data_IF_342058771351
#
_entry.id   IF_342058771351
#
_cell.length_a   1.000
_cell.length_b   1.000
_cell.length_c   1.000
_cell.angle_alpha   90.00
_cell.angle_beta   90.00
_cell.angle_gamma   90.00
#
_symmetry.space_group_name_H-M   'P 1'
#
loop_
_entity.id
_entity.type
_entity.pdbx_description
1 polymer ?
#
# COMPACT_ATOMS: atom_id res chain seq x y z
N UNK A 1 5.53 1.82 -16.22
CA UNK A 1 6.39 2.65 -15.66
C UNK A 1 7.79 1.50 -15.31
N UNK A 2 7.81 0.58 -15.13
CA UNK A 2 8.68 -0.13 -14.81
C UNK A 2 9.41 -0.91 -15.74
N UNK A 3 8.87 -1.31 -16.80
CA UNK A 3 9.08 -2.09 -18.22
C UNK A 3 10.14 -1.04 -18.63
N UNK A 4 9.64 0.04 -18.78
CA UNK A 4 10.30 1.40 -19.40
C UNK A 4 11.63 1.82 -18.63
N UNK A 5 11.50 1.30 -17.19
CA UNK A 5 12.78 1.69 -16.48
C UNK A 5 13.50 0.66 -17.08
N UNK A 6 12.98 -0.60 -17.05
CA UNK A 6 14.27 -1.79 -17.28
C UNK A 6 14.68 -1.43 -18.40
N UNK A 7 13.85 -1.19 -19.77
CA UNK A 7 13.64 -1.07 -21.42
C UNK A 7 15.51 -0.07 -21.03
N UNK A 8 15.73 1.11 -20.35
CA UNK A 8 16.37 1.98 -20.34
C UNK A 8 17.87 1.53 -19.56
N UNK A 9 17.58 0.20 -18.78
CA UNK A 9 18.69 -0.48 -18.36
C UNK A 9 19.53 -1.42 -19.28
N UNK A 10 18.68 -2.19 -20.49
CA UNK A 10 18.81 -2.83 -21.01
C UNK A 10 19.79 -1.65 -22.65
N UNK A 11 18.77 -0.28 -22.90
CA UNK A 11 19.49 0.46 -23.59
C UNK A 11 20.94 0.26 -23.16
N UNK A 12 21.34 0.55 -21.88
CA UNK A 12 22.73 0.93 -21.64
C UNK A 12 23.63 -0.33 -21.08
N UNK A 13 22.87 -1.19 -21.92
CA UNK A 13 24.14 -2.79 -21.60
C UNK A 13 24.16 -3.01 -20.49
N UNK A 14 23.16 -2.61 -19.38
CA UNK A 14 23.92 -3.01 -17.89
C UNK A 14 23.17 -4.54 -17.50
N UNK A 15 22.48 -5.10 -18.37
CA UNK A 15 21.96 -6.23 -18.41
C UNK A 15 21.22 -7.06 -17.00
N UNK A 16 21.49 -8.12 -16.21
CA UNK A 16 21.05 -8.64 -15.22
C UNK A 16 21.32 -7.88 -13.96
N UNK A 17 22.49 -6.99 -14.04
CA UNK A 17 23.70 -6.49 -12.80
C UNK A 17 22.94 -5.64 -12.83
N UNK A 18 22.79 -5.24 -13.52
CA UNK A 18 22.04 -3.07 -13.79
C UNK A 18 20.67 -3.39 -13.38
N UNK A 19 19.82 -4.42 -13.40
CA UNK A 19 18.56 -4.44 -12.43
C UNK A 19 18.95 -5.03 -11.20
N UNK A 20 19.66 -5.87 -10.70
CA UNK A 20 20.25 -5.99 -9.62
C UNK A 20 20.61 -4.47 -8.63
N UNK A 21 21.27 -3.91 -8.84
CA UNK A 21 22.07 -2.88 -8.30
C UNK A 21 21.16 -2.12 -8.41
N UNK A 22 20.03 -1.79 -9.09
CA UNK A 22 18.49 -0.79 -9.46
C UNK A 22 18.20 -1.45 -8.03
N UNK A 23 17.31 -2.17 -8.33
CA UNK A 23 16.75 -3.03 -7.08
C UNK A 23 17.35 -2.94 -5.28
N UNK A 24 18.83 -3.18 -4.79
CA UNK A 24 19.55 -2.78 -4.49
C UNK A 24 19.21 -1.58 -4.21
N UNK A 25 19.62 -0.44 -4.57
CA UNK A 25 19.51 0.87 -4.77
C UNK A 25 18.29 1.74 -4.06
N UNK A 26 17.18 1.01 -4.93
CA UNK A 26 15.83 1.43 -4.37
C UNK A 26 15.77 0.54 -3.01
N UNK A 27 15.92 -0.27 -2.71
CA UNK A 27 16.01 -1.02 -1.46
C UNK A 27 16.52 0.11 -0.41
N UNK A 28 17.69 0.23 -0.55
CA UNK A 28 18.57 1.01 0.60
C UNK A 28 17.48 2.72 0.50
N UNK A 29 17.16 3.27 -0.71
CA UNK A 29 16.90 4.13 -0.66
C UNK A 29 15.19 4.29 0.47
N UNK A 30 14.23 2.96 0.61
CA UNK A 30 13.28 2.57 0.67
C UNK A 30 13.30 2.70 2.33
N UNK A 31 14.87 2.18 2.62
CA UNK A 31 14.92 2.14 4.37
C UNK A 31 15.22 3.98 4.45
N UNK A 32 16.25 4.32 3.63
CA UNK A 32 16.80 5.63 4.07
C UNK A 32 15.55 6.89 4.50
N UNK A 33 14.33 6.58 3.64
CA UNK A 33 13.29 7.39 3.27
C UNK A 33 11.97 6.86 4.96
N UNK A 34 12.44 5.76 4.83
CA UNK A 34 11.50 5.12 6.46
C UNK A 34 12.21 5.74 7.42
N UNK A 35 13.62 6.16 7.79
CA UNK A 35 14.32 6.61 8.79
C UNK A 35 13.90 8.03 8.52
N UNK A 36 14.17 8.72 7.57
CA UNK A 36 13.59 9.90 7.94
C UNK A 36 12.40 10.51 8.04
N UNK A 37 11.11 10.00 6.99
CA UNK A 37 9.63 10.01 7.88
C UNK A 37 9.44 10.27 9.51
N UNK A 38 10.21 8.78 10.07
CA UNK A 38 10.25 8.43 11.55
C UNK A 38 10.97 9.88 12.10
N UNK A 39 12.06 10.24 12.02
CA UNK A 39 12.72 11.82 12.44
C UNK A 39 11.39 12.53 12.34
N UNK A 40 10.66 12.80 11.26
CA UNK A 40 9.54 14.03 11.12
C UNK A 40 8.40 14.01 11.71
N UNK A 41 8.20 12.38 12.02
CA UNK A 41 7.08 12.09 12.66
C UNK A 41 7.81 12.28 14.35
N UNK A 42 8.79 13.03 14.96
CA UNK A 42 9.17 13.22 16.12
C UNK A 42 9.17 11.76 16.65
N UNK A 43 10.04 10.78 15.93
CA UNK A 43 10.02 9.56 16.76
C UNK A 43 11.49 8.93 16.43
N UNK A 44 12.86 9.57 17.14
CA UNK A 44 14.37 9.51 16.69
C UNK A 44 14.90 8.12 16.96
N UNK A 45 14.31 7.58 17.99
CA UNK A 45 14.79 6.20 18.34
C UNK A 45 13.94 5.39 17.56
N UNK A 46 12.65 5.59 17.72
CA UNK A 46 11.91 4.94 16.38
C UNK A 46 12.08 4.52 15.36
N UNK A 47 12.70 5.59 14.64
CA UNK A 47 12.78 5.96 13.21
C UNK A 47 13.89 4.72 12.81
N UNK A 48 14.99 4.81 13.61
CA UNK A 48 15.72 3.56 13.42
C UNK A 48 15.08 2.33 13.51
N UNK A 49 14.42 1.91 14.63
CA UNK A 49 13.89 0.43 14.36
C UNK A 49 13.22 0.55 13.04
N UNK A 50 12.38 1.65 12.85
CA UNK A 50 11.20 1.52 11.49
C UNK A 50 11.66 0.94 10.42
N UNK A 51 13.07 1.97 10.34
CA UNK A 51 14.16 1.61 9.04
C UNK A 51 14.52 -0.03 9.22
N UNK A 52 15.18 -0.69 10.45
CA UNK A 52 15.64 -1.70 10.37
C UNK A 52 14.36 -2.97 10.11
N UNK A 53 12.74 -2.80 10.48
CA UNK A 53 12.19 -3.06 9.76
C UNK A 53 11.73 -3.68 9.01
N UNK A 54 12.32 -2.35 8.07
CA UNK A 54 11.80 -1.90 6.29
C UNK A 54 13.07 -2.90 5.81
N UNK A 55 14.37 -2.68 5.93
CA UNK A 55 15.58 -3.37 5.76
C UNK A 55 15.62 -4.84 6.00
N UNK A 56 14.66 -5.19 7.10
CA UNK A 56 14.65 -7.47 7.16
C UNK A 56 13.65 -7.49 6.59
N UNK A 57 12.77 -6.79 6.70
CA UNK A 57 11.08 -7.42 6.08
C UNK A 57 11.50 -8.57 4.45
N UNK A 58 10.66 -9.96 5.26
CA UNK A 58 11.27 -11.10 4.45
C UNK A 58 10.37 -10.78 2.91
N UNK A 59 9.55 -10.03 2.86
CA UNK A 59 8.48 -9.98 1.46
C UNK A 59 9.71 -8.89 0.72
N UNK A 60 9.59 -7.60 1.31
CA UNK A 60 10.58 -6.93 0.61
C UNK A 60 12.08 -7.46 0.00
N UNK A 61 12.68 -8.46 0.80
CA UNK A 61 14.21 -8.89 0.71
C UNK A 61 14.10 -10.54 -0.42
N UNK A 62 13.12 -10.83 -0.84
CA UNK A 62 12.34 -11.46 -1.45
C UNK A 62 12.42 -11.51 -2.97
N UNK A 63 11.39 -10.23 -2.63
CA UNK A 63 11.10 -9.30 -4.29
C UNK A 63 12.49 -8.60 -4.33
N UNK A 64 13.00 -8.24 -3.66
CA UNK A 64 14.39 -7.88 -4.39
C UNK A 64 15.38 -8.69 -5.52
N UNK A 65 15.17 -9.86 -5.44
CA UNK A 65 15.84 -11.24 -6.12
C UNK A 65 15.03 -11.14 -7.42
N UNK A 66 13.96 -10.11 -7.51
CA UNK A 66 12.80 -10.71 -8.87
C UNK A 66 12.83 -8.88 -9.70
N UNK A 67 12.86 -9.07 -10.95
CA UNK A 67 12.62 -7.97 -11.49
C UNK A 67 10.99 -7.68 -11.50
N UNK A 68 10.51 -6.90 -10.06
CA UNK A 68 9.27 -7.19 -10.09
C UNK A 68 9.07 -5.23 -10.00
N UNK A 69 7.36 -4.97 -9.43
CA UNK A 69 7.45 -3.89 -9.20
C UNK A 69 7.35 -3.31 -8.25
N UNK A 70 7.25 -4.20 -6.83
CA UNK A 70 7.25 -4.16 -5.18
C UNK A 70 8.26 -3.35 -5.31
N UNK A 71 9.66 -3.36 -5.23
CA UNK A 71 10.84 -2.52 -4.56
C UNK A 71 10.57 -1.25 -5.11
N UNK A 72 10.32 -1.01 -6.49
CA UNK A 72 10.14 0.52 -7.05
C UNK A 72 8.75 0.95 -6.22
N UNK A 73 8.01 0.37 -6.28
CA UNK A 73 6.69 0.59 -5.54
C UNK A 73 6.76 0.84 -3.83
N UNK A 74 7.59 0.19 -3.18
CA UNK A 74 8.25 0.42 -1.56
C UNK A 74 8.54 1.63 -1.76
N UNK A 75 9.80 1.91 -2.47
CA UNK A 75 10.18 3.07 -2.98
C UNK A 75 9.60 4.24 -3.03
N UNK A 76 9.06 4.19 -3.75
CA UNK A 76 7.99 5.49 -4.07
C UNK A 76 7.18 5.58 -2.85
N UNK A 77 6.64 4.39 -2.37
CA UNK A 77 5.18 4.71 -0.78
C UNK A 77 6.46 5.44 -0.08
N UNK A 78 7.75 5.34 0.40
CA UNK A 78 8.76 5.52 1.17
C UNK A 78 9.22 7.43 0.73
N UNK A 79 9.16 7.32 -0.18
CA UNK A 79 8.92 8.61 -0.55
C UNK A 79 8.20 10.19 -0.24
N UNK A 80 6.61 9.48 -1.01
CA UNK A 80 5.98 10.09 -1.26
C UNK A 80 5.40 10.12 0.36
N UNK A 81 5.66 9.12 1.27
CA UNK A 81 4.85 9.62 2.81
C UNK A 81 6.30 10.47 2.81
N UNK A 82 7.36 10.42 3.36
CA UNK A 82 8.33 11.82 3.48
C UNK A 82 7.54 13.03 2.89
N UNK A 83 7.73 13.18 1.57
CA UNK A 83 7.39 14.22 0.97
C UNK A 83 6.18 14.90 1.72
N UNK A 84 5.20 14.03 1.75
CA UNK A 84 3.88 14.16 1.94
C UNK A 84 4.04 15.11 3.74
N UNK A 85 4.95 13.70 4.78
CA UNK A 85 4.95 14.56 5.95
C UNK A 85 5.55 15.54 5.99
N UNK A 86 7.11 15.94 5.14
CA UNK A 86 7.22 17.19 4.86
C UNK A 86 6.28 18.72 4.77
N UNK A 87 5.44 18.31 3.91
CA UNK A 87 4.30 19.22 3.20
C UNK A 87 3.17 19.76 4.71
N UNK A 88 3.12 18.57 5.54
CA UNK A 88 1.88 18.55 6.49
C UNK A 88 2.73 19.34 7.75
N UNK A 89 3.93 18.75 7.99
CA UNK A 89 4.52 19.37 9.52
C UNK A 89 4.72 20.74 9.50
N UNK A 90 5.18 21.51 8.24
CA UNK A 90 5.37 22.97 8.38
C UNK A 90 4.07 23.63 8.13
N UNK A 91 4.38 24.54 9.40
CA UNK A 91 3.10 25.38 9.35
C UNK A 91 2.68 26.33 8.22
N UNK A 92 0.97 26.07 7.87
CA UNK A 92 0.49 26.56 6.85
C UNK A 92 0.13 27.98 7.36
N UNK A 93 0.64 28.54 8.57
CA UNK A 93 0.52 30.14 8.46
C UNK A 93 1.75 31.29 7.91
N UNK A 94 2.86 30.14 7.14
CA UNK A 94 4.15 31.33 6.68
C UNK A 94 3.38 30.89 5.23
N UNK A 95 3.30 32.23 4.23
CA UNK A 95 3.05 32.57 2.86
C UNK A 95 3.88 31.80 2.31
N UNK A 96 2.83 31.08 0.79
CA UNK A 96 3.34 29.91 0.12
C UNK A 96 4.65 30.53 -0.28
N UNK A 97 5.89 29.74 -0.28
CA UNK A 97 7.41 30.24 -0.74
C UNK A 97 7.50 29.83 -1.86
N UNK A 98 8.13 29.72 -2.94
CA UNK A 98 8.29 28.99 -4.70
C UNK A 98 9.20 27.87 -3.73
N UNK A 99 9.77 27.70 -2.83
CA UNK A 99 10.14 26.35 -2.50
C UNK A 99 9.02 25.52 -1.79
N UNK A 100 8.27 26.09 -0.93
CA UNK A 100 7.07 25.10 -0.53
C UNK A 100 6.10 24.74 -1.77
N UNK A 101 6.12 25.68 -2.95
CA UNK A 101 4.91 25.68 -3.93
C UNK A 101 5.93 24.36 -5.16
N UNK A 102 7.25 24.62 -5.21
CA UNK A 102 7.98 23.07 -5.83
C UNK A 102 8.08 21.80 -5.26
N UNK A 103 7.99 21.99 -3.79
CA UNK A 103 7.71 20.67 -3.22
C UNK A 103 6.85 20.04 -3.40
N UNK A 104 5.42 20.79 -2.77
CA UNK A 104 4.01 20.48 -3.26
C UNK A 104 4.24 19.66 -4.85
N UNK A 105 4.70 20.62 -5.65
CA UNK A 105 4.32 20.37 -7.00
C UNK A 105 5.33 18.71 -7.20
N UNK A 106 6.56 18.71 -6.92
CA UNK A 106 7.66 17.46 -6.98
C UNK A 106 6.73 16.50 -6.17
N UNK A 107 6.11 16.64 -4.61
CA UNK A 107 4.98 15.31 -4.18
C UNK A 107 4.29 14.82 -5.34
N UNK A 108 3.77 15.56 -6.02
CA UNK A 108 2.50 15.50 -7.04
C UNK A 108 3.10 14.63 -8.12
N UNK A 109 4.62 14.90 -8.41
CA UNK A 109 5.11 13.98 -9.83
C UNK A 109 5.34 12.75 -9.08
N UNK A 110 6.18 12.75 -7.66
CA UNK A 110 5.84 11.34 -7.44
C UNK A 110 4.92 10.77 -7.01
N UNK A 111 3.82 11.02 -6.96
CA UNK A 111 2.72 10.25 -6.43
C UNK A 111 1.86 9.87 -8.30
N UNK A 112 1.78 10.47 -9.33
CA UNK A 112 1.95 10.27 -10.32
C UNK A 112 2.87 9.12 -10.51
N UNK A 113 3.84 9.31 -10.59
CA UNK A 113 4.92 8.65 -10.95
C UNK A 113 4.51 6.59 -10.01
N UNK A 114 3.89 6.58 -8.81
CA UNK A 114 3.24 5.90 -7.99
C UNK A 114 2.21 5.16 -8.72
N UNK A 115 0.94 6.16 -9.00
CA UNK A 115 0.02 5.76 -10.40
C UNK A 115 0.04 5.21 -11.15
N UNK A 116 1.66 5.32 -12.00
CA UNK A 116 1.95 4.51 -13.36
C UNK A 116 3.24 3.47 -12.78
N UNK A 117 3.08 3.18 -11.54
CA UNK A 117 3.69 2.08 -10.56
C UNK A 117 2.46 0.85 -10.71
N UNK A 118 1.88 1.62 -10.03
CA UNK A 118 0.86 0.86 -9.34
C UNK A 118 -1.05 1.70 -9.49
N UNK A 119 -1.88 0.96 -9.83
CA UNK A 119 -3.16 1.94 -9.63
C UNK A 119 -3.91 2.16 -8.51
N UNK A 120 -3.45 1.72 -7.44
CA UNK A 120 -4.16 1.34 -6.30
C UNK A 120 -3.80 2.91 -5.29
N UNK A 121 -2.24 3.43 -5.87
CA UNK A 121 -2.02 4.67 -5.65
C UNK A 121 -3.56 6.20 -6.14
N UNK A 122 -3.86 5.93 -6.79
CA UNK A 122 -4.98 6.71 -7.63
C UNK A 122 -6.06 6.59 -6.34
N UNK A 123 -6.60 5.23 -5.89
CA UNK A 123 -7.28 4.99 -4.93
C UNK A 123 -7.14 6.23 -3.65
N UNK A 124 -6.10 5.72 -3.38
CA UNK A 124 -5.31 7.02 -2.48
C UNK A 124 -5.19 8.11 -2.55
N UNK A 125 -4.95 8.44 -3.52
CA UNK A 125 -5.17 10.13 -4.22
C UNK A 125 -6.60 10.35 -3.75
N UNK A 126 -7.41 9.41 -4.62
CA UNK A 126 -8.81 10.17 -4.52
C UNK A 126 -9.80 10.22 -3.41
N UNK A 127 -9.28 9.08 -2.33
CA UNK A 127 -9.52 8.81 -0.51
C UNK A 127 -9.52 10.06 -0.02
N UNK A 128 -7.89 10.05 -0.15
CA UNK A 128 -7.21 11.27 0.99
C UNK A 128 -7.72 12.86 0.10
N UNK A 129 -7.49 13.48 -0.97
CA UNK A 129 -8.43 14.15 -1.76
C UNK A 129 -10.09 14.30 -0.88
N UNK A 130 -10.59 13.50 -1.36
CA UNK A 130 -12.34 13.91 -0.86
C UNK A 130 -11.84 13.79 0.99
N UNK A 131 -11.39 13.07 1.75
CA UNK A 131 -11.24 13.18 3.31
C UNK A 131 -10.71 14.68 3.16
N UNK A 132 -10.19 15.41 2.34
CA UNK A 132 -9.52 16.76 2.44
C UNK A 132 -10.24 17.90 2.78
N UNK A 133 -11.42 17.68 1.07
CA UNK A 133 -12.50 17.88 0.89
C UNK A 133 -14.12 18.23 1.71
N UNK A 134 -13.55 16.94 2.90
CA UNK A 134 -14.94 17.29 3.48
C UNK A 134 -14.63 17.54 4.99
N UNK A 135 -13.16 17.61 5.48
CA UNK A 135 -12.35 17.86 6.69
C UNK A 135 -13.41 19.42 7.07
N UNK A 136 -13.22 20.64 6.22
CA UNK A 136 -13.89 21.77 6.07
C UNK A 136 -14.93 22.08 6.87
N UNK A 137 -15.27 21.21 5.91
CA UNK A 137 -16.84 20.91 5.81
C UNK A 137 -17.83 20.46 7.50
N UNK A 138 -16.72 19.49 8.00
CA UNK A 138 -17.24 18.69 9.00
C UNK A 138 -16.60 19.52 10.18
N UNK A 139 -15.31 20.22 10.13
CA UNK A 139 -14.71 21.08 11.16
C UNK A 139 -15.78 22.77 11.34
N UNK A 140 -16.52 22.70 10.06
CA UNK A 140 -17.18 23.86 10.44
C UNK A 140 -18.41 23.20 11.07
N UNK A 141 -19.24 22.50 10.99
CA UNK A 141 -19.92 21.52 11.72
C UNK A 141 -20.12 21.64 13.39
N UNK A 142 -18.57 20.77 13.25
CA UNK A 142 -17.98 21.05 14.85
C UNK A 142 -17.88 22.07 15.26
N UNK A 143 -17.84 23.49 14.78
CA UNK A 143 -17.49 24.98 15.45
C UNK A 143 -15.99 24.50 15.86
N UNK A 144 -15.12 24.02 14.88
CA UNK A 144 -13.96 24.31 15.03
C UNK A 144 -13.13 24.73 14.17
N UNK A 145 -11.87 25.57 14.88
CA UNK A 145 -11.24 26.66 13.79
C UNK A 145 -10.99 25.91 12.41
N UNK A 146 -11.30 26.62 11.61
CA UNK A 146 -10.60 25.80 10.18
C UNK A 146 -9.76 26.83 9.52
N UNK A 147 -8.42 26.01 9.43
CA UNK A 147 -7.23 26.82 8.73
C UNK A 147 -8.40 27.36 7.09
N UNK A 148 -7.74 28.01 6.66
CA UNK A 148 -8.60 28.86 4.85
C UNK A 148 -8.00 27.72 4.51
N UNK A 149 -9.09 27.76 3.12
CA UNK A 149 -8.79 26.37 2.07
C UNK A 149 -7.74 26.76 1.11
N UNK A 150 -6.90 25.53 1.42
CA UNK A 150 -5.58 25.75 0.29
C UNK A 150 -5.42 25.35 -0.84
N UNK A 151 -6.05 26.11 -1.44
CA UNK A 151 -6.85 25.97 -3.15
C UNK A 151 -5.23 25.70 -4.08
N UNK A 152 -4.31 26.66 -3.64
CA UNK A 152 -3.14 26.70 -4.50
C UNK A 152 -2.27 25.50 -4.35
N UNK A 153 -1.98 24.86 -2.97
CA UNK A 153 -1.20 23.85 -2.91
C UNK A 153 -1.79 22.55 -3.06
N UNK A 154 -3.72 22.25 -3.38
CA UNK A 154 -3.40 21.40 -4.28
C UNK A 154 -3.74 21.76 -5.64
N UNK A 155 -3.83 23.05 -6.55
CA UNK A 155 -2.99 23.00 -7.31
C UNK A 155 -1.52 22.94 -7.99
N UNK A 156 -0.61 22.98 -7.33
CA UNK A 156 0.41 22.51 -7.58
C UNK A 156 0.82 21.04 -7.64
N UNK A 157 -0.01 19.81 -6.28
CA UNK A 157 0.09 18.79 -6.35
C UNK A 157 -0.45 18.13 -7.45
N UNK A 158 -1.96 18.67 -7.51
CA UNK A 158 -2.25 17.98 -8.78
C UNK A 158 -2.05 18.29 -10.05
N UNK A 159 -1.17 19.32 -10.71
CA UNK A 159 -0.18 19.88 -11.79
C UNK A 159 0.97 18.98 -11.60
N UNK A 160 1.43 18.59 -10.69
CA UNK A 160 2.60 17.61 -10.55
C UNK A 160 1.54 15.86 -10.96
N UNK A 161 1.09 15.63 -10.55
CA UNK A 161 0.21 13.97 -11.12
C UNK A 161 -0.25 14.14 -12.45
N UNK A 162 -0.64 15.63 -13.08
CA UNK A 162 -1.30 15.12 -14.20
C UNK A 162 0.36 15.31 -15.40
N UNK A 163 1.14 16.21 -14.96
CA UNK A 163 2.32 16.12 -15.64
C UNK A 163 2.99 14.66 -15.54
N UNK A 164 3.53 14.15 -14.50
CA UNK A 164 3.93 12.64 -14.37
C UNK A 164 2.83 11.71 -15.08
N UNK A 165 1.54 11.77 -14.92
CA UNK A 165 0.76 10.64 -15.87
C UNK A 165 0.11 11.13 -17.25
N UNK A 166 0.40 11.92 -17.45
CA UNK A 166 -0.15 13.00 -18.74
C UNK A 166 0.73 11.88 -20.16
N UNK A 167 2.14 11.60 -20.06
CA UNK A 167 2.52 10.61 -21.35
C UNK A 167 2.05 9.70 -21.16
N UNK A 168 2.06 9.20 -20.63
CA UNK A 168 1.05 7.33 -20.76
C UNK A 168 -0.48 8.14 -20.75
N UNK A 169 -1.36 8.83 -20.39
CA UNK A 169 -2.62 9.40 -20.86
C UNK A 169 -2.78 9.90 -22.53
N UNK A 170 -1.99 10.56 -22.77
CA UNK A 170 -1.19 10.68 -24.36
C UNK A 170 -1.55 9.71 -25.30
N UNK A 171 -0.30 8.74 -24.53
CA UNK A 171 -0.05 7.54 -25.79
C UNK A 171 -1.39 6.52 -25.44
N UNK A 172 -1.83 7.06 -24.77
CA UNK A 172 -3.72 5.74 -24.42
C UNK A 172 -4.58 6.11 -25.38
N UNK A 173 -4.76 7.79 -25.57
CA UNK A 173 -5.84 8.20 -26.45
C UNK A 173 -5.19 8.75 -27.73
N UNK A 174 -4.05 8.10 -27.89
CA UNK A 174 -3.16 8.18 -29.49
C UNK A 174 -3.58 6.76 -30.23
N UNK A 175 -3.35 5.91 -29.31
CA UNK A 175 -3.02 4.53 -29.70
C UNK A 175 -4.34 3.82 -29.43
N UNK A 176 -4.93 4.26 -28.45
CA UNK A 176 -6.36 3.16 -27.51
C UNK A 176 -7.72 4.36 -27.53
N UNK A 177 -7.37 5.31 -28.38
CA UNK A 177 -8.44 6.39 -28.63
C UNK A 177 -9.74 6.27 -27.21
N UNK A 178 -9.17 5.78 -26.41
CA UNK A 178 -9.90 6.29 -24.97
C UNK A 178 -8.57 6.77 -23.78
N UNK A 179 -9.35 7.57 -22.75
CA UNK A 179 -8.94 8.20 -22.09
C UNK A 179 -8.15 7.42 -20.78
N UNK A 180 -7.45 6.23 -20.90
CA UNK A 180 -7.24 5.28 -19.87
C UNK A 180 -6.23 5.79 -19.00
N UNK A 181 -6.12 5.89 -17.80
CA UNK A 181 -5.18 6.43 -16.82
C UNK A 181 -3.80 5.59 -16.21
N UNK A 182 -4.64 4.20 -16.14
CA UNK A 182 -4.16 2.97 -15.19
C UNK A 182 -4.12 2.08 -16.28
N UNK A 183 -4.56 0.78 -16.27
CA UNK A 183 -4.08 -0.40 -16.63
C UNK A 183 -5.84 -0.88 -17.51
N UNK A 184 -5.59 -1.58 -18.39
CA UNK A 184 -6.69 -2.59 -19.17
C UNK A 184 -6.87 -3.80 -18.49
N UNK A 185 -6.05 -4.29 -17.35
CA UNK A 185 -6.03 -5.28 -16.70
C UNK A 185 -7.19 -5.87 -15.48
N UNK A 186 -7.68 -4.20 -15.13
CA UNK A 186 -8.20 -4.48 -14.07
C UNK A 186 -9.90 -5.27 -13.57
N UNK A 187 -10.62 -5.73 -15.52
CA UNK A 187 -11.67 -6.76 -15.31
C UNK A 187 -10.91 -8.06 -15.07
N UNK A 188 -9.52 -8.05 -15.39
CA UNK A 188 -8.85 -9.52 -15.25
C UNK A 188 -8.98 -9.68 -13.79
N UNK A 189 -8.11 -8.67 -13.55
CA UNK A 189 -7.70 -9.04 -11.94
C UNK A 189 -8.95 -9.04 -10.69
N UNK A 190 -9.80 -8.11 -11.31
CA UNK A 190 -11.09 -8.48 -10.70
C UNK A 190 -12.06 -10.05 -10.81
N UNK A 191 -11.91 -10.36 -11.98
CA UNK A 191 -12.40 -11.81 -12.33
C UNK A 191 -11.89 -12.65 -11.90
N UNK A 192 -10.18 -12.47 -11.27
CA UNK A 192 -9.38 -14.26 -11.20
C UNK A 192 -10.03 -13.83 -9.96
N UNK A 193 -10.56 -12.71 -8.94
CA UNK A 193 -10.75 -12.80 -7.51
C UNK A 193 -12.17 -13.16 -7.45
N UNK A 194 -12.94 -13.47 -8.41
CA UNK A 194 -14.63 -13.37 -8.56
C UNK A 194 -15.01 -14.56 -9.43
N UNK A 195 -14.45 -15.37 -9.37
CA UNK A 195 -15.07 -16.59 -10.58
C UNK A 195 -15.89 -17.56 -9.13
N UNK A 196 -16.25 -18.78 -10.12
CA UNK A 196 -16.78 -19.95 -9.63
C UNK A 196 -15.43 -21.11 -9.17
N UNK A 197 -15.14 -21.29 -10.01
CA UNK A 197 -13.58 -21.64 -9.77
C UNK A 197 -12.80 -21.13 -8.61
N UNK A 198 -12.43 -20.00 -8.62
CA UNK A 198 -11.60 -19.71 -7.43
C UNK A 198 -12.87 -19.78 -5.95
N UNK A 199 -13.85 -19.95 -6.49
CA UNK A 199 -15.22 -19.96 -4.90
C UNK A 199 -15.03 -21.26 -4.54
N UNK A 200 -15.12 -22.43 -5.51
CA UNK A 200 -14.95 -23.27 -4.71
C UNK A 200 -13.73 -24.12 -4.33
N UNK A 201 -12.85 -23.65 -4.97
CA UNK A 201 -11.44 -24.51 -4.98
C UNK A 201 -10.73 -23.70 -4.34
N UNK A 202 -10.90 -22.26 -3.50
CA UNK A 202 -10.38 -21.67 -2.64
C UNK A 202 -11.29 -20.71 -1.30
N UNK A 203 -12.20 -20.53 -1.76
CA UNK A 203 -12.97 -19.96 -1.05
C UNK A 203 -13.82 -20.63 0.06
N UNK A 204 -14.46 -21.93 -0.57
CA UNK A 204 -14.99 -22.60 0.28
C UNK A 204 -14.27 -23.87 0.81
N UNK A 205 -13.05 -23.80 0.56
CA UNK A 205 -11.79 -24.49 1.38
C UNK A 205 -11.28 -23.88 2.63
N UNK A 206 -10.87 -25.04 3.66
CA UNK A 206 -10.49 -24.59 4.36
C UNK A 206 -9.12 -23.96 4.67
N UNK A 207 -8.80 -22.73 5.88
CA UNK A 207 -7.93 -21.88 5.61
C UNK A 207 -6.39 -22.41 5.75
N UNK A 208 -5.81 -21.73 4.27
CA UNK A 208 -4.61 -21.69 3.92
C UNK A 208 -4.50 -22.65 2.77
N UNK A 209 -5.52 -22.97 2.16
CA UNK A 209 -5.57 -23.77 1.14
C UNK A 209 -5.24 -22.52 -0.13
N UNK A 210 -5.00 -22.49 -1.17
CA UNK A 210 -4.23 -22.05 -1.90
C UNK A 210 -5.15 -22.23 -3.55
N UNK A 211 -4.95 -21.54 -4.53
CA UNK A 211 -5.27 -21.90 -5.82
C UNK A 211 -4.32 -22.79 -6.60
N UNK A 212 -4.17 -23.94 -6.69
CA UNK A 212 -3.42 -24.60 -7.44
C UNK A 212 -2.89 -24.10 -8.72
N UNK A 213 -1.59 -24.04 -9.01
CA UNK A 213 -1.24 -23.38 -10.69
C UNK A 213 -1.51 -23.94 -11.96
N UNK A 214 -1.83 -25.61 -11.06
CA UNK A 214 -2.87 -26.64 -12.80
C UNK A 214 -3.80 -26.11 -12.90
N UNK A 215 -4.92 -25.69 -11.56
CA UNK A 215 -6.26 -25.43 -11.69
C UNK A 215 -6.42 -24.03 -12.41
N UNK A 216 -5.37 -23.06 -11.42
CA UNK A 216 -5.17 -21.54 -12.42
C UNK A 216 -4.87 -21.55 -13.49
N UNK A 217 -4.09 -22.24 -14.19
CA UNK A 217 -3.86 -22.68 -15.87
C UNK A 217 -4.71 -23.09 -16.53
N UNK A 218 -5.36 -23.96 -16.39
CA UNK A 218 -6.53 -24.61 -16.56
C UNK A 218 -7.84 -23.59 -16.84
N UNK A 219 -8.42 -23.03 -15.71
CA UNK A 219 -9.09 -21.73 -15.95
C UNK A 219 -8.90 -21.01 -16.59
N UNK A 220 -7.73 -20.57 -17.06
CA UNK A 220 -7.19 -19.34 -17.57
C UNK A 220 -7.43 -19.52 -19.20
N UNK A 221 -6.79 -20.98 -19.20
CA UNK A 221 -7.22 -21.34 -20.76
C UNK A 221 -8.94 -21.49 -21.08
N UNK A 222 -9.61 -22.31 -19.91
CA UNK A 222 -10.54 -21.71 -20.48
C UNK A 222 -11.47 -20.50 -20.92
N UNK A 223 -10.91 -19.65 -20.17
CA UNK A 223 -11.43 -17.90 -20.35
C UNK A 223 -10.86 -17.38 -21.46
N UNK A 224 -9.78 -17.87 -21.96
CA UNK A 224 -9.27 -17.22 -23.26
C UNK A 224 -10.03 -18.35 -24.29
N UNK A 225 -10.64 -19.45 -24.46
CA UNK A 225 -11.54 -19.86 -25.25
C UNK A 225 -12.90 -19.62 -25.34
N UNK A 226 -13.00 -19.04 -24.07
CA UNK A 226 -14.86 -18.32 -23.89
C UNK A 226 -14.60 -17.15 -24.61
N UNK A 227 -13.53 -16.39 -24.64
CA UNK A 227 -13.27 -14.68 -25.25
C UNK A 227 -13.42 -15.27 -26.48
N UNK A 228 -12.14 -16.35 -26.86
CA UNK A 228 -12.51 -16.41 -28.32
C UNK A 228 -13.83 -16.50 -29.46
N UNK A 229 -14.45 -17.30 -28.92
CA UNK A 229 -15.74 -17.87 -28.76
C UNK A 229 -17.14 -16.83 -28.85
N UNK A 230 -16.25 -15.56 -28.10
CA UNK A 230 -17.27 -14.68 -27.55
C UNK A 230 -18.17 -13.73 -29.31
N UNK A 231 -19.35 -14.17 -29.54
CA UNK A 231 -20.16 -13.21 -30.32
C UNK A 231 -21.04 -11.95 -29.92
N UNK A 232 -20.24 -11.01 -30.64
CA UNK A 232 -19.41 -10.77 -31.45
C UNK A 232 -17.78 -10.80 -31.05
N UNK A 233 -17.27 -10.57 -31.88
CA UNK A 233 -15.73 -11.22 -31.47
C UNK A 233 -15.26 -10.19 -30.58
N UNK A 234 -14.42 -10.54 -29.62
CA UNK A 234 -13.43 -8.94 -28.56
C UNK A 234 -12.17 -9.16 -29.39
N UNK A 235 -12.12 -8.31 -30.07
CA UNK A 235 -10.78 -7.74 -30.92
C UNK A 235 -9.93 -6.61 -30.30
N UNK A 236 -10.27 -5.90 -29.46
CA UNK A 236 -9.07 -4.93 -28.35
C UNK A 236 -9.06 -5.43 -27.28
N UNK A 237 -7.95 -4.94 -26.50
CA UNK A 237 -7.49 -4.71 -25.29
C UNK A 237 -8.72 -4.58 -24.48
N UNK A 238 -9.09 -3.35 -24.55
CA UNK A 238 -10.39 -2.51 -23.93
C UNK A 238 -11.92 -3.24 -23.57
N UNK A 239 -11.78 -3.89 -25.03
CA UNK A 239 -13.06 -4.79 -24.73
C UNK A 239 -12.91 -6.23 -24.56
N UNK A 240 -12.05 -6.85 -24.17
CA UNK A 240 -11.70 -8.03 -23.47
C UNK A 240 -11.60 -7.86 -21.98
N UNK A 241 -10.93 -6.33 -21.86
CA UNK A 241 -11.27 -5.98 -20.54
C UNK A 241 -12.52 -5.58 -19.82
N UNK A 242 -13.38 -4.87 -20.87
CA UNK A 242 -15.12 -4.74 -20.43
C UNK A 242 -15.19 -5.97 -20.22
N UNK A 243 -15.23 -7.07 -21.16
CA UNK A 243 -15.53 -8.47 -21.12
C UNK A 243 -15.55 -9.24 -19.82
N UNK A 244 -14.67 -9.16 -19.44
CA UNK A 244 -13.55 -9.38 -18.21
C UNK A 244 -14.93 -9.09 -16.90
N UNK A 245 -14.30 -7.59 -17.27
CA UNK A 245 -15.58 -6.95 -16.02
C UNK A 245 -16.85 -7.38 -16.01
N UNK A 246 -17.77 -7.23 -17.05
CA UNK A 246 -18.97 -8.07 -17.20
C UNK A 246 -18.94 -9.41 -16.27
N UNK A 247 -18.20 -10.49 -17.19
CA UNK A 247 -18.10 -11.54 -16.67
C UNK A 247 -17.95 -11.72 -15.01
N UNK A 248 -16.84 -10.43 -14.58
CA UNK A 248 -16.77 -10.67 -13.14
C UNK A 248 -18.05 -10.17 -12.12
N UNK A 249 -19.01 -8.98 -13.02
CA UNK A 249 -19.95 -8.55 -12.16
C UNK A 249 -21.03 -9.77 -12.10
N UNK A 250 -21.31 -10.84 -13.17
CA UNK A 250 -22.17 -11.48 -13.55
C UNK A 250 -21.66 -12.68 -12.01
N UNK A 251 -20.59 -13.23 -12.05
CA UNK A 251 -20.34 -14.10 -10.93
C UNK A 251 -20.49 -13.69 -9.90
N UNK A 252 -20.22 -12.36 -9.77
CA UNK A 252 -20.76 -11.55 -8.14
C UNK A 252 -21.83 -11.49 -8.20
N UNK A 253 -22.73 -11.43 -9.20
CA UNK A 253 -24.54 -11.17 -8.89
C UNK A 253 -25.51 -12.52 -8.59
N UNK A 254 -24.52 -13.68 -9.46
CA UNK A 254 -25.21 -15.05 -9.18
C UNK A 254 -25.16 -15.52 -7.66
N UNK A 255 -23.74 -15.02 -7.02
CA UNK A 255 -23.22 -15.18 -5.42
C UNK A 255 -22.75 -14.48 -5.00
N UNK A 256 -23.37 -13.40 -4.17
CA UNK A 256 -23.19 -12.59 -3.50
C UNK A 256 -22.97 -12.83 -1.91
N UNK A 257 -22.91 -13.91 -1.62
CA UNK A 257 -22.20 -14.41 -0.44
C UNK A 257 -21.22 -15.00 -0.31
N UNK A 258 -20.82 -15.64 -1.37
CA UNK A 258 -19.35 -16.39 -1.72
C UNK A 258 -18.29 -14.97 -2.36
N UNK A 259 -18.98 -13.76 -3.07
CA UNK A 259 -17.87 -12.85 -3.11
C UNK A 259 -18.06 -12.04 -1.72
N UNK A 260 -18.67 -11.88 -0.80
CA UNK A 260 -18.43 -11.37 0.66
C UNK A 260 -17.54 -12.32 1.16
N UNK A 261 -17.30 -13.84 1.14
CA UNK A 261 -16.69 -14.21 1.51
C UNK A 261 -14.88 -14.30 0.95
N UNK A 262 -15.06 -13.96 -0.04
CA UNK A 262 -13.83 -14.16 -1.32
C UNK A 262 -13.26 -13.00 -0.65
N UNK A 263 -14.10 -11.37 -0.25
CA UNK A 263 -13.72 -10.13 -0.06
C UNK A 263 -13.20 -10.44 1.71
N UNK A 264 -13.79 -11.54 2.61
CA UNK A 264 -13.12 -11.28 3.83
C UNK A 264 -11.82 -12.42 3.85
N UNK A 265 -11.73 -13.16 2.98
CA UNK A 265 -10.46 -13.80 2.51
C UNK A 265 -9.48 -13.39 2.33
N UNK A 266 -9.42 -12.25 1.14
CA UNK A 266 -8.69 -11.64 0.88
C UNK A 266 -8.27 -10.53 1.46
N UNK A 267 -9.06 -10.09 2.31
CA UNK A 267 -8.86 -9.15 3.80
C UNK A 267 -7.65 -9.77 4.50
N UNK A 268 -7.73 -10.85 4.56
CA UNK A 268 -7.49 -12.00 5.91
C UNK A 268 -5.88 -12.42 5.44
N UNK A 269 -5.82 -12.50 4.18
CA UNK A 269 -4.66 -12.74 3.06
C UNK A 269 -4.11 -12.04 3.00
N UNK A 270 -4.25 -10.93 2.52
CA UNK A 270 -3.55 -9.22 2.81
C UNK A 270 -2.94 -9.23 4.36
N UNK A 271 -3.74 -9.23 5.24
CA UNK A 271 -2.98 -8.89 6.64
C UNK A 271 -2.42 -10.28 7.36
N UNK A 272 -1.86 -11.40 6.39
CA UNK A 272 -1.87 -12.17 6.93
C UNK A 272 -0.38 -12.20 7.46
N UNK A 273 -0.08 -13.27 8.75
CA UNK A 273 1.23 -13.51 9.23
C UNK A 273 1.73 -14.37 8.93
N UNK A 274 1.84 -15.40 7.94
CA UNK A 274 2.70 -16.35 8.04
C UNK A 274 2.31 -16.41 6.37
N UNK A 275 3.48 -16.65 5.28
CA UNK A 275 3.09 -17.41 4.02
C UNK A 275 2.71 -18.37 3.74
N UNK A 276 1.27 -18.40 3.16
CA UNK A 276 0.29 -19.32 3.22
C UNK A 276 1.36 -20.91 1.89
N UNK A 277 1.91 -20.33 0.94
CA UNK A 277 1.98 -20.76 -0.01
C UNK A 277 3.61 -20.69 -0.01
N UNK A 278 4.42 -21.07 0.86
CA UNK A 278 6.01 -21.50 0.10
C UNK A 278 6.21 -22.93 0.99
N UNK A 279 6.89 -23.68 -0.03
CA UNK A 279 7.24 -24.79 -0.18
C UNK A 279 8.56 -24.41 1.12
N UNK A 280 8.92 -23.28 1.13
CA UNK A 280 9.81 -22.93 2.09
C UNK A 280 9.72 -23.57 4.43
N UNK A 281 7.79 -22.79 4.37
CA UNK A 281 7.42 -23.09 5.65
C UNK A 281 7.62 -24.78 5.51
N UNK A 282 7.13 -25.66 4.36
CA UNK A 282 6.94 -27.20 4.60
C UNK A 282 8.20 -27.77 4.79
N UNK A 283 9.34 -27.07 3.99
CA UNK A 283 10.73 -27.39 3.74
C UNK A 283 11.89 -27.19 5.58
N UNK A 284 11.33 -25.44 5.48
CA UNK A 284 12.02 -25.27 6.82
C UNK A 284 11.19 -24.73 7.67
N UNK A 285 10.02 -25.61 8.57
CA UNK A 285 9.25 -25.07 9.88
C UNK A 285 9.40 -23.45 10.35
N UNK A 286 11.14 -23.87 10.89
CA UNK A 286 11.93 -23.00 11.78
C UNK A 286 11.62 -20.75 10.89
N UNK A 287 11.75 -21.76 9.91
CA UNK A 287 12.04 -20.15 8.80
C UNK A 287 10.44 -19.54 9.09
N UNK A 288 9.88 -20.37 8.94
CA UNK A 288 8.34 -20.16 8.73
C UNK A 288 7.49 -19.66 10.15
N UNK A 289 7.99 -20.32 11.07
CA UNK A 289 7.64 -20.08 12.61
C UNK A 289 8.09 -18.20 13.06
N UNK A 290 9.51 -17.83 11.98
CA UNK A 290 10.24 -17.01 12.37
C UNK A 290 9.16 -15.73 12.00
N UNK A 291 9.53 -15.88 10.54
CA UNK A 291 8.41 -14.83 9.58
C UNK A 291 7.06 -15.00 10.18
N UNK A 292 6.09 -15.93 10.74
CA UNK A 292 4.91 -15.87 11.60
C UNK A 292 5.15 -14.80 12.40
N UNK A 293 6.27 -14.95 13.67
CA UNK A 293 6.34 -14.52 14.49
C UNK A 293 6.87 -13.03 14.63
N UNK A 294 7.15 -12.77 13.94
CA UNK A 294 8.23 -11.51 12.95
C UNK A 294 6.95 -10.42 12.46
N UNK A 295 5.65 -11.26 11.66
CA UNK A 295 4.71 -10.33 11.33
C UNK A 295 3.88 -10.30 12.08
N UNK A 296 3.42 -11.03 13.49
CA UNK A 296 2.85 -10.94 14.02
C UNK A 296 2.82 -9.84 14.79
N UNK A 297 4.39 -9.88 15.39
CA UNK A 297 4.77 -8.71 16.22
C UNK A 297 4.40 -7.24 15.87
N UNK A 298 4.91 -7.18 14.13
CA UNK A 298 4.81 -5.86 13.32
C UNK A 298 3.47 -5.75 13.28
N UNK A 299 2.60 -6.48 12.60
CA UNK A 299 1.54 -6.15 12.55
C UNK A 299 0.60 -5.61 13.57
N UNK A 300 0.90 -6.83 14.88
CA UNK A 300 0.49 -6.60 16.46
C UNK A 300 0.37 -4.95 16.88
N UNK A 301 1.79 -4.27 16.46
CA UNK A 301 2.08 -2.99 16.65
C UNK A 301 1.23 -2.16 15.73
N UNK A 302 1.04 -2.14 14.70
CA UNK A 302 0.88 -1.25 13.39
C UNK A 302 -0.81 -0.95 13.91
N UNK A 303 -1.77 -2.29 14.29
CA UNK A 303 -2.84 -2.03 14.26
C UNK A 303 -3.39 -1.55 15.90
N UNK A 304 -2.20 -1.40 16.56
CA UNK A 304 -2.15 -0.80 18.21
C UNK A 304 -1.99 0.93 17.70
N UNK A 305 -0.72 1.42 16.64
CA UNK A 305 -0.26 2.67 15.96
C UNK A 305 -1.99 3.19 15.16
N UNK A 306 -2.65 2.31 14.38
CA UNK A 306 -3.61 2.92 13.73
C UNK A 306 -4.21 3.19 14.56
N UNK A 307 -5.02 2.76 15.93
CA UNK A 307 -6.05 2.89 16.52
C UNK A 307 -5.59 4.02 17.87
N UNK A 308 -4.10 3.91 18.03
CA UNK A 308 -4.44 5.20 19.31
C UNK A 308 -4.03 6.35 18.36
N UNK A 309 -3.49 6.51 16.67
CA UNK A 309 -3.13 7.62 16.20
C UNK A 309 -5.17 8.35 15.73
N UNK A 310 -5.63 7.37 15.57
CA UNK A 310 -6.91 7.62 15.14
C UNK A 310 -7.72 8.22 16.37
N UNK A 311 -8.05 7.44 17.72
CA UNK A 311 -8.03 8.08 18.63
C UNK A 311 -7.23 9.56 18.92
N UNK A 312 -6.55 9.34 19.41
CA UNK A 312 -5.80 10.80 19.45
C UNK A 312 -5.80 12.11 18.29
N UNK A 313 -6.04 11.57 17.38
CA UNK A 313 -6.96 12.65 16.00
C UNK A 313 -5.08 13.47 15.73
N UNK A 314 -4.08 12.64 15.23
CA UNK A 314 -3.02 13.36 15.07
C UNK A 314 -2.65 13.50 13.80
N UNK A 315 -2.47 14.39 13.55
CA UNK A 315 -3.16 15.43 12.06
C UNK A 315 -1.77 14.84 10.80
N UNK A 316 -0.48 14.93 11.66
CA UNK A 316 0.45 14.41 10.41
C UNK A 316 0.98 12.85 10.16
N UNK A 317 -0.11 12.12 10.72
CA UNK A 317 -0.02 10.51 10.50
C UNK A 317 -0.90 10.64 9.27
N UNK A 318 -2.38 11.25 9.18
CA UNK A 318 -3.22 11.28 8.32
C UNK A 318 -2.65 10.43 6.47
N UNK A 319 -1.80 10.98 6.35
CA UNK A 319 -1.51 10.49 4.88
C UNK A 319 -1.03 8.67 5.01
N UNK A 320 -0.62 8.52 6.43
CA UNK A 320 -0.54 7.03 6.27
C UNK A 320 -1.23 6.20 6.90
N UNK A 321 -2.04 6.77 7.37
CA UNK A 321 -3.45 5.85 7.59
C UNK A 321 -4.17 5.85 6.34
N UNK A 322 -4.41 6.74 5.69
CA UNK A 322 -5.33 6.98 4.01
C UNK A 322 -4.50 5.77 3.38
N UNK A 323 -3.11 5.84 3.18
CA UNK A 323 -2.50 4.81 2.27
C UNK A 323 -2.67 3.56 2.50
N UNK A 324 -2.61 3.34 3.87
CA UNK A 324 -3.33 1.64 4.56
C UNK A 324 -4.57 1.50 4.11
N UNK A 325 -5.19 2.04 4.76
CA UNK A 325 -6.93 1.93 4.34
C UNK A 325 -7.09 1.94 2.92
N UNK A 326 -6.87 2.99 1.91
CA UNK A 326 -7.00 3.16 0.31
C UNK A 326 -6.44 1.70 -0.14
N UNK A 327 -5.47 1.36 0.32
CA UNK A 327 -4.65 -0.39 -0.14
C UNK A 327 -5.43 -1.56 0.44
N UNK A 328 -6.01 -1.05 1.33
CA UNK A 328 -6.72 -2.15 2.08
C UNK A 328 -8.54 -2.52 1.41
N UNK A 329 -8.31 -1.46 1.09
CA UNK A 329 -9.78 -1.26 0.14
C UNK A 329 -9.97 -1.77 -1.06
N UNK A 330 -8.88 -1.11 -1.76
CA UNK A 330 -8.51 -2.03 -3.20
C UNK A 330 -8.63 -3.40 -2.79
N UNK A 331 -7.69 -3.70 -2.46
CA UNK A 331 -7.36 -5.11 -2.45
C UNK A 331 -8.66 -6.26 -1.43
N UNK A 332 -9.58 -5.36 -1.50
CA UNK A 332 -11.18 -6.20 -0.80
C UNK A 332 -11.35 -6.70 -2.09
N UNK A 333 -11.69 -5.97 -2.94
CA UNK A 333 -12.50 -6.36 -4.30
C UNK A 333 -11.13 -6.94 -5.29
N UNK A 334 -10.24 -6.63 -5.59
CA UNK A 334 -9.45 -7.35 -6.61
C UNK A 334 -8.42 -8.22 -6.04
N UNK A 335 -8.00 -9.52 -6.67
CA UNK A 335 -7.00 -9.94 -6.06
C UNK A 335 -5.96 -10.04 -5.58
N UNK A 336 -5.72 -10.55 -4.34
CA UNK A 336 -4.88 -10.36 -3.64
C UNK A 336 -3.89 -11.19 -2.69
N UNK A 337 -2.67 -11.14 -2.46
CA UNK A 337 -1.97 -12.31 -0.86
C UNK A 337 -1.21 -11.23 -0.72
N UNK A 338 -0.44 -11.30 0.49
CA UNK A 338 0.76 -11.37 1.34
C UNK A 338 1.91 -10.21 0.25
N UNK A 339 2.19 -10.36 -0.89
CA UNK A 339 2.78 -10.18 -1.60
C UNK A 339 2.60 -8.73 -2.02
N UNK A 340 1.04 -8.55 -2.28
CA UNK A 340 0.14 -7.02 -2.23
C UNK A 340 0.45 -6.02 -1.24
N UNK A 341 0.82 -6.25 0.06
CA UNK A 341 1.05 -5.39 1.39
C UNK A 341 2.47 -5.09 0.99
N UNK A 342 3.53 -5.78 0.15
CA UNK A 342 5.42 -5.17 0.09
C UNK A 342 5.39 -3.47 -0.18
N UNK A 343 4.26 -3.09 -0.72
CA UNK A 343 4.06 -1.42 -1.11
C UNK A 343 3.98 -0.58 0.26
N UNK A 344 3.40 -1.33 1.24
CA UNK A 344 2.69 -0.39 2.65
C UNK A 344 4.16 -0.60 3.60
N UNK A 345 5.07 -1.45 3.62
CA UNK A 345 6.20 -2.06 4.19
C UNK A 345 6.63 -0.91 5.48
N UNK A 346 7.05 0.03 4.54
CA UNK A 346 7.23 1.51 5.18
C UNK A 346 6.21 2.52 5.71
N UNK A 347 5.00 2.24 5.70
CA UNK A 347 3.92 2.45 6.24
C UNK A 347 3.42 1.80 7.75
N UNK A 348 3.61 0.69 7.40
CA UNK A 348 3.54 -0.53 8.75
C UNK A 348 4.46 -0.32 9.94
N UNK A 349 5.84 -0.40 9.33
CA UNK A 349 6.90 0.05 10.15
C UNK A 349 6.88 0.91 10.95
N UNK A 350 6.59 2.52 10.79
CA UNK A 350 6.00 3.80 11.48
C UNK A 350 5.36 3.70 12.24
N UNK A 351 3.66 2.60 12.14
CA UNK A 351 2.79 2.59 12.22
C UNK A 351 3.12 1.68 14.08
N UNK A 352 3.86 0.19 13.31
CA UNK A 352 4.28 -0.65 14.50
C UNK A 352 4.74 -0.25 15.42
N UNK A 353 5.90 0.45 14.91
CA UNK A 353 6.81 0.81 16.19
C UNK A 353 6.51 2.45 16.71
N UNK A 354 5.31 3.11 16.24
CA UNK A 354 4.47 4.04 17.59
C UNK A 354 3.68 3.32 18.06
N UNK A 355 2.99 2.55 17.60
CA UNK A 355 1.69 1.41 18.58
C UNK A 355 2.42 0.84 19.28
N UNK A 356 3.28 -0.11 19.58
CA UNK A 356 4.67 -0.52 20.67
C UNK A 356 5.09 0.71 21.64
N UNK A 357 5.98 1.73 20.87
CA UNK A 357 6.11 2.28 22.24
C UNK A 357 5.05 3.47 22.73
N UNK A 358 4.17 3.33 22.46
CA UNK A 358 2.76 4.48 22.95
C UNK A 358 2.49 3.12 23.81
N UNK A 359 2.06 2.03 23.24
CA UNK A 359 2.10 0.73 24.77
C UNK A 359 2.47 0.25 25.46
N UNK A 360 4.25 0.05 25.08
CA UNK A 360 5.18 0.37 26.45
C UNK A 360 4.89 1.22 27.54
N UNK A 361 4.42 2.65 27.43
CA UNK A 361 4.54 3.93 28.07
C UNK A 361 3.67 3.72 28.89
N UNK A 362 2.20 3.24 28.28
CA UNK A 362 0.92 3.35 29.03
C UNK A 362 1.17 1.68 29.76
N UNK A 363 2.14 1.12 29.78
CA UNK A 363 1.93 0.13 30.98
C UNK A 363 3.14 0.11 31.65
N UNK A 364 4.08 0.95 31.58
CA UNK A 364 4.76 1.15 32.41
C UNK A 364 4.30 2.51 33.90
N UNK A 365 3.21 3.21 33.03
CA UNK A 365 2.47 4.44 33.91
C UNK A 365 1.67 3.90 34.24
N UNK A 366 1.09 2.06 34.55
CA UNK A 366 0.25 1.82 35.18
C UNK A 366 0.66 0.94 36.28
N UNK A 367 2.41 0.41 36.77
CA UNK A 367 2.66 0.21 37.67
C UNK A 367 2.12 0.91 38.81
N UNK A 368 1.94 0.58 40.18
CA UNK A 368 1.83 1.38 40.70
C UNK A 368 3.41 1.70 41.10
N UNK A 369 3.42 3.05 41.66
CA UNK A 369 4.74 3.24 42.39
C UNK A 369 4.58 2.63 43.88
N UNK A 370 5.17 1.35 44.10
CA UNK A 370 5.18 0.76 45.78
C UNK A 370 5.48 1.80 46.35
N UNK A 371 4.37 2.02 47.40
CA UNK A 371 4.50 3.14 48.75
C UNK A 371 5.94 2.94 49.07
N UNK A 372 6.52 4.11 48.71
CA UNK A 372 7.47 4.78 49.48
C UNK A 372 7.26 5.44 50.78
N UNK A 373 6.80 4.18 51.63
CA UNK A 373 6.61 4.26 52.90
C UNK A 373 6.67 3.29 53.95
N UNK A 374 8.02 3.72 54.68
CA UNK A 374 7.89 2.99 55.61
C UNK A 374 9.81 3.08 55.97
N UNK A 375 10.58 4.13 56.32
CA UNK A 375 12.13 4.42 56.72
C UNK A 375 12.37 5.45 57.17
N UNK A 376 11.18 5.63 57.93
CA UNK A 376 11.35 7.38 58.65
C UNK A 376 11.06 7.00 60.45
N UNK A 377 11.34 6.20 61.02
CA UNK A 377 10.93 6.24 62.51
C UNK A 377 11.79 4.97 62.90
N UNK A 378 13.36 4.95 62.91
CA UNK A 378 13.53 5.10 64.14
C UNK A 378 14.90 5.37 64.57
N UNK A 379 14.27 6.57 65.32
CA UNK A 379 15.36 7.68 66.49
C UNK A 379 14.41 6.86 67.71
N UNK A 380 15.69 6.68 68.41
CA UNK A 380 15.18 6.77 70.07
C UNK A 380 16.68 5.22 70.35
#
# INVERSE_FOLDING_TARGET
MYPCLLAALYYVKAGSLGVGLLQVLLGVLTVWFTWKTGLRLRMPVGALVAAAIVATDPVLLQYTSYAMTEVLSAFLTSLLIYMLALNLTEETTLPDTPEKAFRTFATGLVWGLAILCRPTYLAFFGLWFLASLCNPVLKRILNTPSKGLVWRQRTYLSAGILIAVSPWLIRNLVVFHAPILTTTHGGYTLLLGNNPVFYQEVVQQPWGTVWSGESLDAWQKSLEREIENTIPPVKSEQERDRWMYQRAKANIAADPSLFVQSCLLRLRRFWNFSPLNSSLVESKPLIGWGITGYYLLILTGAGAGVLLLTWKRESGWGPIIWLVFSFTAVHLFYWTNMRMRAPLVPAIALLSVYGWSKSMEFLKLRKPIATREQESHNTL
#
